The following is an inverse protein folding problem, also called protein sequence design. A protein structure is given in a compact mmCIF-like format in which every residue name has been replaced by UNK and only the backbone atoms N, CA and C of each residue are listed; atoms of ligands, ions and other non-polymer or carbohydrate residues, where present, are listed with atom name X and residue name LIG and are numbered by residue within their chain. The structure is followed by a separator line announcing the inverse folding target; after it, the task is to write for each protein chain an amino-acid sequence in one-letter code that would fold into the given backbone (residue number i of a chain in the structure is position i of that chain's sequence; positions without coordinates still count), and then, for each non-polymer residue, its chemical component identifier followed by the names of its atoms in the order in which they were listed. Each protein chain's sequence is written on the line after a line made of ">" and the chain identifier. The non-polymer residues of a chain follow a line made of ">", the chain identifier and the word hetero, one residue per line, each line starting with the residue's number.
data_IF_855297202877
#
_entry.id   IF_855297202877
#
_cell.length_a   1.000
_cell.length_b   1.000
_cell.length_c   1.000
_cell.angle_alpha   90.00
_cell.angle_beta   90.00
_cell.angle_gamma   90.00
#
_symmetry.space_group_name_H-M   'P 1'
#
loop_
_entity.id
_entity.type
_entity.pdbx_description
1 polymer ?
#
# COMPACT_ATOMS: atom_id res chain seq x y z
N UNK A 1 -10.69 -16.89 -3.46
CA UNK A 1 -11.77 -15.91 -4.24
C UNK A 1 -11.37 -16.18 -5.58
N UNK A 2 -10.36 -16.07 -6.22
CA UNK A 2 -10.05 -16.84 -7.71
C UNK A 2 -10.32 -18.47 -7.52
N UNK A 3 -9.91 -19.29 -6.80
CA UNK A 3 -9.35 -20.54 -7.20
C UNK A 3 -10.76 -21.07 -6.89
N UNK A 4 -11.53 -20.39 -5.79
CA UNK A 4 -13.20 -20.86 -6.07
C UNK A 4 -14.01 -20.60 -6.82
N UNK A 5 -13.75 -19.09 -8.09
CA UNK A 5 -14.55 -18.98 -9.33
C UNK A 5 -13.94 -19.89 -10.16
N UNK A 6 -12.56 -20.22 -9.99
CA UNK A 6 -12.19 -21.34 -10.98
C UNK A 6 -12.86 -22.90 -10.79
N UNK A 7 -12.91 -22.83 -9.85
CA UNK A 7 -13.92 -24.75 -9.32
C UNK A 7 -15.30 -24.26 -9.90
N UNK A 8 -15.83 -22.96 -9.77
CA UNK A 8 -16.79 -23.09 -9.90
C UNK A 8 -17.26 -23.00 -11.59
N UNK A 9 -16.39 -22.52 -12.47
CA UNK A 9 -16.37 -22.57 -13.81
C UNK A 9 -15.87 -23.68 -14.61
N UNK A 10 -15.49 -24.94 -13.93
CA UNK A 10 -15.22 -26.19 -13.82
C UNK A 10 -16.54 -26.97 -13.85
N UNK A 11 -16.95 -27.02 -12.79
CA UNK A 11 -18.17 -27.55 -12.67
C UNK A 11 -19.45 -26.96 -13.44
N UNK A 12 -19.36 -25.94 -13.49
CA UNK A 12 -20.70 -25.38 -14.79
C UNK A 12 -20.00 -26.03 -16.00
N UNK A 13 -19.21 -26.23 -16.74
CA UNK A 13 -18.24 -27.04 -17.70
C UNK A 13 -18.80 -27.97 -17.77
N UNK A 14 -18.18 -29.07 -16.93
CA UNK A 14 -18.46 -30.33 -16.93
C UNK A 14 -20.38 -30.37 -16.66
N UNK A 15 -21.37 -29.83 -16.02
CA UNK A 15 -22.80 -29.59 -16.27
C UNK A 15 -22.59 -29.91 -18.00
N UNK A 16 -22.81 -28.41 -18.27
CA UNK A 16 -22.86 -28.02 -19.81
C UNK A 16 -22.81 -29.00 -20.70
N UNK A 17 -21.75 -30.08 -20.79
CA UNK A 17 -20.91 -31.13 -21.66
C UNK A 17 -21.71 -32.21 -20.99
N UNK A 18 -22.52 -32.46 -19.86
CA UNK A 18 -23.52 -33.72 -19.91
C UNK A 18 -25.01 -33.39 -20.49
N UNK A 19 -25.45 -32.06 -20.41
CA UNK A 19 -26.84 -31.36 -20.22
C UNK A 19 -27.12 -30.67 -21.67
N UNK A 20 -26.30 -29.98 -21.73
CA UNK A 20 -26.42 -28.94 -23.57
C UNK A 20 -27.70 -28.23 -22.45
N UNK A 21 -27.81 -27.74 -22.03
CA UNK A 21 -29.19 -27.23 -21.63
C UNK A 21 -29.13 -25.46 -21.97
N UNK A 22 -30.04 -24.76 -22.40
CA UNK A 22 -29.95 -23.15 -22.82
C UNK A 22 -29.55 -22.80 -21.11
N UNK A 23 -30.14 -22.98 -20.04
CA UNK A 23 -29.87 -22.92 -18.54
C UNK A 23 -28.18 -23.46 -18.74
N UNK A 24 -27.67 -24.22 -18.73
CA UNK A 24 -26.42 -24.39 -17.91
C UNK A 24 -25.53 -23.54 -19.58
N UNK A 25 -25.68 -23.14 -20.85
CA UNK A 25 -25.07 -22.31 -21.17
C UNK A 25 -24.75 -20.66 -20.60
N UNK A 26 -26.15 -20.40 -20.04
CA UNK A 26 -26.54 -19.20 -19.23
C UNK A 26 -25.32 -19.11 -17.99
N UNK A 27 -25.33 -20.34 -17.37
CA UNK A 27 -25.00 -20.65 -15.69
C UNK A 27 -23.14 -20.83 -16.11
N UNK A 28 -22.46 -21.47 -17.13
CA UNK A 28 -21.27 -21.06 -17.47
C UNK A 28 -20.79 -19.64 -17.81
N UNK A 29 -21.89 -19.08 -19.04
CA UNK A 29 -21.55 -17.71 -18.90
C UNK A 29 -21.23 -16.58 -17.70
N UNK A 30 -21.73 -16.70 -17.12
CA UNK A 30 -21.87 -16.19 -15.46
C UNK A 30 -21.36 -16.29 -14.90
N UNK A 31 -20.70 -17.62 -14.57
CA UNK A 31 -19.35 -18.14 -13.83
C UNK A 31 -18.16 -18.00 -14.77
N UNK A 32 -17.74 -18.01 -15.95
CA UNK A 32 -17.12 -17.11 -16.25
C UNK A 32 -16.52 -15.85 -16.38
N UNK A 33 -17.94 -15.45 -16.52
CA UNK A 33 -17.43 -13.47 -16.01
C UNK A 33 -17.41 -12.78 -14.71
N UNK A 34 -17.92 -13.97 -13.38
CA UNK A 34 -17.20 -14.12 -12.18
C UNK A 34 -15.66 -14.05 -12.14
N UNK A 35 -15.57 -14.91 -13.04
CA UNK A 35 -14.10 -15.58 -12.69
C UNK A 35 -13.19 -14.31 -13.13
N UNK A 36 -13.17 -13.80 -14.27
CA UNK A 36 -12.88 -12.87 -15.07
C UNK A 36 -12.44 -11.54 -14.53
N UNK A 37 -13.69 -11.51 -14.16
CA UNK A 37 -14.01 -10.05 -12.93
C UNK A 37 -12.99 -9.81 -11.95
N UNK A 38 -12.55 -11.35 -11.13
CA UNK A 38 -11.78 -12.10 -10.07
C UNK A 38 -10.57 -11.38 -10.00
N UNK A 39 -9.84 -12.34 -11.54
CA UNK A 39 -8.73 -12.19 -12.11
C UNK A 39 -8.27 -10.83 -12.21
N UNK A 40 -9.49 -9.67 -12.83
CA UNK A 40 -9.04 -8.34 -12.93
C UNK A 40 -8.69 -7.43 -11.13
N UNK A 41 -9.37 -7.92 -10.33
CA UNK A 41 -9.03 -7.28 -8.99
C UNK A 41 -7.96 -8.11 -8.36
N UNK A 42 -7.72 -9.37 -8.84
CA UNK A 42 -6.45 -9.37 -7.88
C UNK A 42 -5.19 -9.04 -9.18
N UNK A 43 -5.45 -8.95 -10.31
CA UNK A 43 -4.64 -8.28 -10.64
C UNK A 43 -4.31 -6.43 -10.14
N UNK A 44 -5.04 -5.78 -10.14
CA UNK A 44 -5.45 -4.50 -9.95
C UNK A 44 -4.79 -4.44 -8.43
N UNK A 45 -5.00 -5.78 -7.37
CA UNK A 45 -4.24 -5.63 -6.23
C UNK A 45 -2.91 -5.61 -6.15
N UNK A 46 -2.37 -6.59 -6.78
CA UNK A 46 -1.04 -6.73 -7.14
C UNK A 46 -0.21 -5.49 -7.83
N UNK A 47 -0.74 -4.85 -9.07
CA UNK A 47 -0.53 -3.81 -9.61
C UNK A 47 -0.05 -2.82 -8.51
N UNK A 48 -1.40 -2.40 -7.77
CA UNK A 48 -0.86 -1.68 -6.82
C UNK A 48 0.21 -2.04 -5.60
N UNK A 49 0.38 -3.06 -5.21
CA UNK A 49 0.71 -3.50 -3.66
C UNK A 49 2.75 -3.37 -4.75
N UNK A 50 2.52 -3.66 -6.17
CA UNK A 50 3.98 -3.99 -6.33
C UNK A 50 4.21 -2.38 -6.62
N UNK A 51 4.04 -1.16 -6.70
CA UNK A 51 3.89 -0.04 -6.71
C UNK A 51 5.13 0.71 -7.90
N UNK A 52 4.73 0.05 -9.17
CA UNK A 52 5.24 0.10 -10.33
C UNK A 52 4.61 1.31 -11.09
N UNK A 53 5.31 2.34 -11.23
CA UNK A 53 4.67 3.45 -12.33
C UNK A 53 4.87 3.02 -13.83
N UNK A 54 5.62 2.67 -14.59
CA UNK A 54 5.42 2.45 -15.57
C UNK A 54 5.82 0.83 -16.17
N UNK A 55 4.77 0.00 -16.18
CA UNK A 55 4.66 -0.73 -17.22
C UNK A 55 3.91 -0.64 -18.16
N UNK A 56 4.21 -0.45 -19.29
CA UNK A 56 3.27 -0.54 -20.80
C UNK A 56 3.04 -1.97 -20.71
N UNK A 57 1.12 -1.86 -21.11
CA UNK A 57 0.28 -2.69 -21.01
C UNK A 57 0.93 -3.98 -21.30
N UNK A 58 1.58 -4.93 -21.12
CA UNK A 58 2.00 -5.83 -21.92
C UNK A 58 1.96 -7.30 -21.05
N UNK A 59 0.69 -7.93 -21.48
CA UNK A 59 0.34 -9.18 -20.99
C UNK A 59 -0.45 -8.79 -19.37
N UNK A 60 -1.73 -9.47 -19.10
CA UNK A 60 -2.15 -9.33 -17.61
C UNK A 60 -1.42 -10.67 -16.65
N UNK A 61 -0.18 -10.59 -16.64
CA UNK A 61 0.82 -11.09 -15.98
C UNK A 61 0.57 -10.95 -14.40
N UNK A 62 0.15 -11.71 -13.94
CA UNK A 62 -0.41 -11.58 -11.83
C UNK A 62 0.92 -12.03 -11.24
N UNK A 63 1.42 -13.23 -12.60
CA UNK A 63 3.30 -13.72 -12.09
C UNK A 63 4.33 -12.66 -11.80
N UNK A 64 4.27 -11.81 -12.70
CA UNK A 64 5.17 -10.91 -12.69
C UNK A 64 5.48 -9.78 -11.48
N UNK A 65 4.16 -9.18 -11.10
CA UNK A 65 3.62 -8.70 -9.96
C UNK A 65 3.95 -9.36 -8.94
N UNK A 66 3.47 -10.48 -8.60
CA UNK A 66 4.23 -11.93 -7.50
C UNK A 66 5.82 -11.77 -7.49
N UNK A 67 6.04 -11.88 -8.10
CA UNK A 67 7.57 -11.99 -8.60
C UNK A 67 8.34 -10.77 -7.92
N UNK A 68 8.02 -9.54 -8.28
CA UNK A 68 8.48 -7.87 -8.45
C UNK A 68 8.17 -7.92 -7.03
N UNK A 69 7.07 -8.14 -6.40
CA UNK A 69 6.75 -7.79 -4.87
C UNK A 69 7.87 -9.08 -3.57
N UNK A 70 7.59 -10.11 -4.46
CA UNK A 70 8.78 -11.05 -3.82
C UNK A 70 10.00 -10.40 -3.32
N UNK A 71 10.62 -10.01 -4.57
CA UNK A 71 11.97 -10.10 -4.67
C UNK A 71 12.13 -8.50 -4.06
N UNK A 72 10.95 -7.39 -3.82
CA UNK A 72 11.34 -6.27 -3.31
C UNK A 72 10.70 -6.71 -2.02
N UNK A 73 10.23 -7.69 -1.45
CA UNK A 73 10.30 -8.03 -0.18
C UNK A 73 11.07 -8.36 0.73
N UNK A 74 12.10 -8.96 -0.40
CA UNK A 74 13.63 -9.42 -0.29
C UNK A 74 14.37 -8.61 0.56
N UNK A 75 14.56 -8.09 -0.79
CA UNK A 75 15.48 -7.19 -0.66
C UNK A 75 15.03 -5.64 0.65
N UNK A 76 14.11 -5.57 1.00
CA UNK A 76 13.92 -5.15 2.33
C UNK A 76 13.75 -5.55 3.62
N UNK A 77 14.34 -6.61 3.37
CA UNK A 77 14.23 -7.33 4.45
C UNK A 77 15.74 -7.02 5.10
N UNK A 78 15.35 -7.04 6.80
CA UNK A 78 16.52 -6.45 7.57
C UNK A 78 17.28 -7.79 7.88
N UNK A 79 18.44 -8.82 7.44
CA UNK A 79 19.26 -9.84 7.36
C UNK A 79 19.47 -9.98 8.71
N UNK A 80 20.07 -9.08 9.55
CA UNK A 80 20.49 -8.99 10.70
C UNK A 80 21.00 -7.34 11.22
N UNK A 81 21.73 -6.86 12.16
CA UNK A 81 22.32 -5.61 12.88
C UNK A 81 23.24 -5.87 13.20
N UNK A 82 24.12 -5.17 13.23
CA UNK A 82 25.28 -4.68 14.75
C UNK A 82 25.01 -4.17 15.69
N UNK A 83 24.95 -5.09 16.48
CA UNK A 83 24.76 -5.04 18.00
C UNK A 83 26.58 -5.27 19.08
N UNK A 84 27.01 -4.44 19.65
CA UNK A 84 27.78 -4.62 20.47
C UNK A 84 28.94 -4.66 20.00
N UNK A 85 29.10 -4.92 18.39
CA UNK A 85 30.09 -5.24 17.09
C UNK A 85 29.93 -6.42 16.76
N UNK A 86 29.26 -7.17 17.42
CA UNK A 86 28.92 -8.47 16.45
C UNK A 86 28.02 -8.30 15.60
N UNK A 87 27.89 -8.79 14.99
CA UNK A 87 26.67 -8.87 13.47
C UNK A 87 25.36 -10.07 14.39
N UNK A 88 24.32 -9.70 14.38
CA UNK A 88 23.57 -10.64 15.16
C UNK A 88 22.05 -10.94 13.92
N UNK A 89 21.67 -12.00 13.51
CA UNK A 89 20.61 -12.40 12.75
C UNK A 89 19.13 -12.82 13.02
N UNK A 90 19.39 -12.89 14.64
CA UNK A 90 17.98 -13.53 15.73
C UNK A 90 17.49 -12.33 15.46
N UNK A 91 15.65 -12.45 14.74
CA UNK A 91 14.64 -11.93 14.31
C UNK A 91 14.67 -10.79 15.46
N UNK A 92 14.30 -11.50 17.32
CA UNK A 92 13.61 -11.18 18.78
C UNK A 92 14.97 -10.23 18.74
N UNK A 93 16.39 -10.46 18.79
CA UNK A 93 17.40 -10.21 19.18
C UNK A 93 16.96 -8.36 18.12
N UNK A 94 17.05 -8.49 17.07
CA UNK A 94 16.94 -7.86 15.97
C UNK A 94 16.04 -6.25 16.52
N UNK A 95 14.72 -6.97 16.42
CA UNK A 95 14.06 -6.11 16.97
C UNK A 95 13.95 -5.27 17.87
N UNK A 96 14.42 -6.04 18.76
CA UNK A 96 14.55 -5.52 20.17
C UNK A 96 15.32 -4.29 20.00
N UNK A 97 16.84 -4.41 19.43
CA UNK A 97 17.32 -3.13 19.54
C UNK A 97 17.09 -2.45 18.62
N UNK A 98 16.65 -2.62 17.42
CA UNK A 98 15.97 -1.97 17.11
C UNK A 98 14.79 -0.64 17.35
N UNK A 99 14.14 -1.32 18.46
CA UNK A 99 13.22 -0.43 19.16
C UNK A 99 14.27 0.11 20.41
N UNK A 100 15.18 -0.14 20.94
CA UNK A 100 15.93 0.38 22.10
C UNK A 100 16.69 1.34 21.41
N UNK A 101 16.70 0.95 20.06
CA UNK A 101 17.98 2.18 19.17
C UNK A 101 16.81 3.37 19.00
N UNK A 102 15.51 3.30 18.93
CA UNK A 102 15.01 4.38 18.02
C UNK A 102 14.22 5.05 19.47
N UNK A 103 14.14 4.37 20.57
CA UNK A 103 13.49 5.21 22.25
C UNK A 103 14.49 5.96 22.03
N UNK A 104 15.90 5.04 22.34
CA UNK A 104 16.97 6.10 22.99
C UNK A 104 17.03 7.58 22.02
N UNK A 105 16.64 7.11 20.86
CA UNK A 105 17.09 8.26 19.54
C UNK A 105 16.05 9.56 19.93
N UNK A 106 14.97 8.68 20.08
CA UNK A 106 13.22 9.91 20.22
C UNK A 106 13.01 10.24 21.56
N UNK A 107 13.85 9.91 22.56
CA UNK A 107 13.77 10.38 24.18
C UNK A 107 14.83 11.42 24.50
N UNK A 108 16.38 10.76 23.39
CA UNK A 108 17.05 12.13 23.22
C UNK A 108 16.88 13.19 22.82
N UNK A 109 15.87 13.88 23.41
CA UNK A 109 15.61 15.15 23.26
C UNK A 109 16.80 15.99 24.09
N UNK A 110 18.10 15.79 23.65
CA UNK A 110 19.05 17.12 24.06
C UNK A 110 18.14 17.70 22.72
N UNK A 111 17.62 18.43 23.41
CA UNK A 111 17.14 20.81 23.60
C UNK A 111 18.90 20.40 23.19
N UNK A 112 18.96 20.61 22.19
CA UNK A 112 19.63 21.36 20.92
C UNK A 112 19.01 22.41 21.16
N UNK A 113 19.19 23.62 21.69
CA UNK A 113 18.48 24.90 21.13
C UNK A 113 18.34 24.42 19.83
N UNK A 114 16.96 24.75 18.91
CA UNK A 114 16.52 24.83 18.15
C UNK A 114 17.03 26.12 17.95
N UNK A 115 18.78 26.62 16.39
CA UNK A 115 19.20 27.68 16.79
C UNK A 115 17.86 28.77 16.61
N UNK A 116 17.74 29.46 17.05
CA UNK A 116 16.36 30.18 17.16
C UNK A 116 16.60 31.29 16.28
N UNK A 117 18.33 31.40 15.87
CA UNK A 117 18.57 31.86 14.42
C UNK A 117 18.32 31.98 13.55
N UNK A 118 18.16 30.90 13.11
CA UNK A 118 17.07 30.09 11.97
C UNK A 118 15.56 30.16 11.76
N UNK A 119 15.23 30.73 13.28
CA UNK A 119 13.58 30.93 13.17
C UNK A 119 13.60 32.63 13.07
N UNK A 120 14.42 33.12 13.45
CA UNK A 120 14.27 34.64 13.43
C UNK A 120 15.15 35.25 12.29
N UNK A 121 15.41 34.61 11.43
CA UNK A 121 15.99 34.57 10.00
C UNK A 121 14.28 34.92 9.41
N UNK A 122 13.47 34.10 9.55
CA UNK A 122 12.00 34.00 8.87
C UNK A 122 11.31 35.44 8.76
N UNK A 123 10.95 36.58 7.79
CA UNK A 123 10.02 37.15 8.09
C UNK A 123 8.58 36.78 8.37
N UNK A 124 8.34 37.34 9.53
CA UNK A 124 7.08 37.51 10.06
C UNK A 124 5.83 38.10 9.11
N UNK A 125 5.54 37.23 7.79
CA UNK A 125 4.72 38.11 6.40
C UNK A 125 3.24 37.83 7.33
N UNK A 126 2.72 37.11 8.06
CA UNK A 126 1.57 36.69 8.44
C UNK A 126 1.35 37.99 9.48
N UNK A 127 0.26 38.61 9.87
CA UNK A 127 -0.06 39.78 10.75
C UNK A 127 -0.60 39.14 11.76
N UNK A 128 -1.02 39.85 13.04
CA UNK A 128 -1.96 39.27 13.86
C UNK A 128 -3.45 39.15 13.27
N UNK A 129 -3.71 40.21 12.61
CA UNK A 129 -4.99 40.55 11.96
C UNK A 129 -5.11 39.65 10.96
N UNK A 130 -4.11 39.03 9.91
CA UNK A 130 -4.39 38.02 9.45
C UNK A 130 -4.81 36.47 9.86
N UNK A 131 -4.22 35.86 10.90
CA UNK A 131 -3.91 35.40 11.75
C UNK A 131 -5.82 35.10 11.84
N UNK A 132 -6.36 36.35 12.90
CA UNK A 132 -7.91 36.62 13.43
C UNK A 132 -8.51 36.50 12.30
N UNK A 133 -8.27 36.63 11.04
CA UNK A 133 -8.85 37.12 9.54
C UNK A 133 -9.40 35.39 9.06
N UNK A 134 -8.56 34.48 9.28
CA UNK A 134 -8.68 32.79 9.02
C UNK A 134 -8.54 32.10 9.61
N UNK A 135 -8.92 32.88 11.71
CA UNK A 135 -9.66 31.96 12.12
C UNK A 135 -11.46 32.70 13.27
N UNK A 136 -11.20 33.52 12.16
CA UNK A 136 -12.95 34.00 11.61
C UNK A 136 -13.89 33.13 11.36
N UNK A 137 -14.86 33.43 11.73
CA UNK A 137 -15.89 32.57 11.17
C UNK A 137 -15.89 32.91 9.23
N UNK A 138 -16.40 31.88 8.44
CA UNK A 138 -16.30 32.64 6.99
C UNK A 138 -17.99 33.19 6.42
N UNK A 139 -17.77 34.09 5.88
CA UNK A 139 -18.92 34.66 5.94
C UNK A 139 -20.08 34.13 4.41
N UNK A 140 -21.00 34.17 4.57
CA UNK A 140 -21.60 34.21 3.32
C UNK A 140 -21.49 34.28 2.20
N UNK A 141 -20.69 35.52 2.03
CA UNK A 141 -20.27 36.19 0.88
C UNK A 141 -19.19 35.19 0.51
N UNK A 142 -18.13 34.83 1.17
CA UNK A 142 -17.23 34.36 0.96
C UNK A 142 -17.52 32.67 -0.14
N UNK A 143 -18.81 31.93 0.94
CA UNK A 143 -19.21 30.99 -0.06
C UNK A 143 -19.98 30.78 -1.01
N UNK A 144 -19.95 32.31 -1.26
CA UNK A 144 -20.53 32.22 -3.13
C UNK A 144 -19.90 32.28 -4.18
N UNK A 145 -19.74 31.14 -4.32
CA UNK A 145 -18.86 30.62 -5.60
C UNK A 145 -19.08 31.24 -6.87
#
# INVERSE_FOLDING_TARGET
>A
MVESAEEKVLVCEGIFETSGLAVDRENLGNARADHLRYLAMEEDYWKQKSSIRWVQEGDRSTAFYHSWVKQRRLRKAIAGTLIDGDWVTDKALVADSVVRHFQSAFQNHTAAPVERGLIDCIPSIITVEDNDYLIALPMMEELKR
#
